data_IF_546777348611
#
_entry.id   IF_546777348611
#
_cell.length_a   1.000
_cell.length_b   1.000
_cell.length_c   1.000
_cell.angle_alpha   90.00
_cell.angle_beta   90.00
_cell.angle_gamma   90.00
#
_symmetry.space_group_name_H-M   'P 1'
#
loop_
_entity.id
_entity.type
_entity.pdbx_description
1 polymer ?
#
# COMPACT_ATOMS: atom_id res chain seq x y z
N UNK A 1 -53.31 6.47 -33.10
CA UNK A 1 -53.19 6.58 -31.34
C UNK A 1 -53.44 5.42 -30.90
N UNK A 2 -52.22 5.12 -30.48
CA UNK A 2 -51.78 4.39 -29.02
C UNK A 2 -53.24 3.78 -28.37
N UNK A 3 -52.87 2.87 -27.97
CA UNK A 3 -51.72 2.64 -27.01
C UNK A 3 -51.65 0.58 -26.81
N UNK A 4 -50.22 0.05 -26.95
CA UNK A 4 -50.22 -1.54 -26.71
C UNK A 4 -50.09 -1.49 -25.31
N UNK A 5 -50.69 -1.97 -24.89
CA UNK A 5 -50.48 -2.44 -23.32
C UNK A 5 -49.97 -3.74 -22.92
N UNK A 6 -48.63 -3.68 -23.02
CA UNK A 6 -47.77 -4.99 -22.15
C UNK A 6 -48.64 -5.62 -21.07
N UNK A 7 -48.84 -7.01 -21.03
CA UNK A 7 -49.43 -7.72 -20.12
C UNK A 7 -47.55 -7.29 -18.68
N UNK A 8 -47.90 -6.74 -17.85
CA UNK A 8 -46.95 -6.98 -16.83
C UNK A 8 -46.92 -8.25 -16.21
N UNK A 9 -45.55 -8.55 -16.67
CA UNK A 9 -44.78 -9.81 -15.71
C UNK A 9 -44.81 -9.59 -14.37
N UNK A 10 -45.13 -10.36 -13.72
CA UNK A 10 -45.40 -10.79 -12.61
C UNK A 10 -43.57 -11.06 -12.00
N UNK A 11 -43.16 -9.92 -10.95
CA UNK A 11 -42.20 -10.40 -10.77
C UNK A 11 -41.88 -11.79 -9.68
N UNK A 12 -41.35 -12.87 -9.70
CA UNK A 12 -40.94 -13.68 -9.19
C UNK A 12 -41.05 -13.51 -8.08
N UNK A 13 -41.44 -14.80 -6.98
CA UNK A 13 -41.10 -14.82 -5.82
C UNK A 13 -39.60 -14.74 -5.12
N UNK A 14 -39.97 -14.34 -3.96
CA UNK A 14 -38.48 -13.99 -3.22
C UNK A 14 -38.06 -15.35 -3.03
N UNK A 15 -36.87 -15.23 -3.86
CA UNK A 15 -35.95 -16.28 -3.55
C UNK A 15 -35.40 -16.58 -2.30
N UNK A 16 -36.00 -17.13 -1.37
CA UNK A 16 -35.24 -17.93 0.16
C UNK A 16 -33.91 -17.56 -0.12
N UNK A 17 -32.90 -16.68 0.22
CA UNK A 17 -31.80 -16.60 0.12
C UNK A 17 -31.28 -17.72 1.26
N UNK A 18 -31.05 -18.85 0.71
CA UNK A 18 -30.54 -19.79 1.84
C UNK A 18 -29.28 -19.50 2.70
N UNK A 19 -30.08 -18.75 4.40
CA UNK A 19 -29.22 -18.37 4.95
C UNK A 19 -27.90 -19.07 5.34
N UNK A 20 -27.01 -18.39 4.10
CA UNK A 20 -25.81 -18.77 4.85
C UNK A 20 -25.25 -18.90 6.31
N UNK A 21 -24.39 -19.98 6.99
CA UNK A 21 -24.40 -20.02 8.30
C UNK A 21 -23.51 -18.83 8.87
N UNK A 22 -24.04 -18.16 10.06
CA UNK A 22 -23.35 -17.16 10.28
C UNK A 22 -21.60 -17.21 11.12
N UNK A 23 -21.10 -16.80 9.93
CA UNK A 23 -19.52 -16.96 10.07
C UNK A 23 -19.30 -15.96 10.98
N UNK A 24 -18.59 -16.88 12.13
CA UNK A 24 -17.86 -15.72 13.11
C UNK A 24 -16.70 -15.71 13.40
N UNK A 25 -16.02 -14.71 12.09
CA UNK A 25 -15.12 -14.50 11.81
C UNK A 25 -13.93 -13.58 12.81
N UNK A 26 -14.77 -13.55 14.33
CA UNK A 26 -13.60 -13.20 15.54
C UNK A 26 -13.15 -14.43 15.84
N UNK A 27 -13.09 -15.50 16.08
CA UNK A 27 -12.68 -17.21 15.83
C UNK A 27 -11.78 -17.80 15.11
N UNK A 28 -11.82 -17.10 13.72
CA UNK A 28 -10.92 -17.49 12.78
C UNK A 28 -9.25 -16.36 13.08
N UNK A 29 -9.43 -15.48 14.09
CA UNK A 29 -7.79 -14.96 14.71
C UNK A 29 -7.31 -16.23 15.40
N UNK A 30 -7.12 -17.68 15.01
CA UNK A 30 -6.63 -18.79 15.82
C UNK A 30 -5.14 -18.80 14.86
N UNK A 31 -3.86 -17.83 14.63
CA UNK A 31 -2.90 -18.20 13.86
C UNK A 31 -2.43 -17.16 13.55
N UNK A 32 -1.80 -16.39 14.25
CA UNK A 32 -0.76 -14.74 13.40
C UNK A 32 0.00 -15.48 12.52
N UNK A 33 -0.33 -15.11 11.57
CA UNK A 33 0.52 -14.76 9.94
C UNK A 33 1.60 -14.55 11.12
N UNK A 34 2.97 -14.84 10.93
CA UNK A 34 4.30 -14.50 11.73
C UNK A 34 4.07 -12.65 10.61
N UNK A 35 4.33 -11.95 11.60
CA UNK A 35 3.61 -10.66 11.50
C UNK A 35 4.34 -10.43 9.59
N UNK A 36 4.36 -10.26 8.79
CA UNK A 36 4.90 -10.02 7.59
C UNK A 36 4.85 -8.45 7.39
N UNK A 37 6.07 -8.12 7.51
CA UNK A 37 6.67 -7.02 7.27
C UNK A 37 5.69 -6.06 6.91
N UNK A 38 4.65 -5.38 6.80
CA UNK A 38 3.85 -4.56 6.03
C UNK A 38 4.75 -3.38 5.72
N UNK A 39 5.94 -3.70 5.57
CA UNK A 39 7.08 -2.71 4.68
C UNK A 39 7.21 -2.93 2.99
N UNK A 40 6.89 -2.84 2.58
CA UNK A 40 6.79 -2.92 0.94
C UNK A 40 7.65 -2.51 0.68
N UNK A 41 9.01 -1.30 1.40
CA UNK A 41 10.41 -0.75 1.36
C UNK A 41 10.94 -1.31 2.58
N UNK A 42 11.17 -3.16 2.70
CA UNK A 42 12.57 -3.31 3.48
C UNK A 42 13.40 -2.38 2.22
N UNK A 43 14.20 -1.82 3.46
CA UNK A 43 15.88 -1.20 3.24
C UNK A 43 16.76 -2.53 2.19
N UNK A 44 15.82 -2.14 0.83
CA UNK A 44 16.90 -3.24 -0.02
C UNK A 44 18.02 -2.26 -0.20
N UNK A 45 18.93 -1.99 0.60
CA UNK A 45 20.48 -1.66 -0.48
C UNK A 45 21.34 -3.54 -1.00
N UNK A 46 20.55 -4.45 -1.04
CA UNK A 46 20.99 -5.51 -1.85
C UNK A 46 21.02 -5.39 -3.67
N UNK A 47 22.20 -5.11 -4.00
CA UNK A 47 22.57 -4.80 -5.41
C UNK A 47 22.54 -3.36 -6.01
N UNK A 48 22.59 -2.29 -5.22
CA UNK A 48 23.30 -0.85 -5.33
C UNK A 48 24.58 -1.24 -5.59
N UNK A 49 25.28 -0.46 -6.73
CA UNK A 49 26.39 0.48 -6.79
C UNK A 49 26.98 0.89 -5.40
N UNK A 50 28.04 0.82 -5.58
CA UNK A 50 28.73 1.42 -4.09
C UNK A 50 28.65 3.07 -3.72
N UNK A 51 28.38 3.94 -5.22
CA UNK A 51 27.60 5.23 -4.89
C UNK A 51 26.72 5.52 -4.67
N UNK A 52 25.25 4.11 -4.84
CA UNK A 52 24.17 4.54 -4.61
C UNK A 52 23.77 3.94 -3.38
N UNK A 53 24.82 3.00 -2.59
CA UNK A 53 24.75 2.39 -1.34
C UNK A 53 25.26 4.11 -0.48
N UNK A 54 26.61 4.75 -0.82
CA UNK A 54 26.73 5.51 0.04
C UNK A 54 26.02 6.52 -0.05
N UNK A 55 25.20 7.01 -0.92
CA UNK A 55 24.16 8.14 -1.23
C UNK A 55 22.88 7.42 -0.04
N UNK A 56 22.56 6.61 -0.17
CA UNK A 56 21.47 6.54 0.26
C UNK A 56 21.54 5.99 2.21
N UNK A 57 22.76 5.65 2.36
CA UNK A 57 23.59 5.78 3.83
C UNK A 57 23.27 7.38 3.95
N UNK A 58 23.56 8.23 3.51
CA UNK A 58 23.61 9.55 3.57
C UNK A 58 22.33 10.01 3.82
N UNK A 59 21.18 9.89 3.14
CA UNK A 59 19.93 10.27 3.08
C UNK A 59 19.63 9.44 4.25
N UNK A 60 20.04 8.24 4.25
CA UNK A 60 19.45 7.80 5.91
C UNK A 60 19.67 8.67 6.98
N UNK A 61 21.09 8.89 7.26
CA UNK A 61 21.37 9.87 8.13
C UNK A 61 21.03 11.20 8.18
N UNK A 62 20.85 12.21 7.13
CA UNK A 62 19.71 12.93 6.85
C UNK A 62 18.36 13.14 7.65
N UNK A 63 17.49 12.10 7.48
CA UNK A 63 16.17 11.41 7.92
C UNK A 63 16.41 11.76 9.31
N UNK A 64 17.54 11.20 10.17
CA UNK A 64 17.25 10.47 11.11
C UNK A 64 17.79 12.27 12.25
N UNK A 65 18.53 13.00 11.58
CA UNK A 65 18.87 14.12 11.82
C UNK A 65 17.57 14.86 12.23
N UNK A 66 17.30 15.51 10.88
CA UNK A 66 16.02 16.30 10.67
C UNK A 66 14.88 15.37 11.46
N UNK A 67 14.51 14.61 11.93
CA UNK A 67 13.28 13.81 12.52
C UNK A 67 12.00 14.05 11.51
N UNK A 68 12.39 14.02 10.58
CA UNK A 68 11.40 13.90 9.06
C UNK A 68 11.11 12.17 8.58
N UNK A 69 9.79 11.98 8.19
CA UNK A 69 9.92 10.78 7.58
C UNK A 69 9.88 10.73 6.20
N UNK A 70 9.86 11.89 5.47
CA UNK A 70 9.89 12.53 4.34
C UNK A 70 11.33 13.45 3.78
N UNK A 71 11.86 13.27 3.11
CA UNK A 71 12.89 14.23 2.00
C UNK A 71 12.38 15.26 1.77
N UNK A 72 12.56 16.08 1.12
CA UNK A 72 12.20 16.87 0.05
C UNK A 72 13.57 16.75 -1.00
N UNK A 73 12.45 17.96 -2.69
CA UNK A 73 13.75 17.81 -3.74
C UNK A 73 15.25 18.77 -3.24
N UNK A 74 15.00 19.70 -2.81
CA UNK A 74 15.68 20.63 -2.10
C UNK A 74 17.10 19.88 -1.44
N UNK A 75 16.21 19.34 -0.33
CA UNK A 75 16.99 18.06 1.11
C UNK A 75 17.95 17.37 0.35
N UNK A 76 17.34 16.68 -0.95
CA UNK A 76 18.24 15.33 -1.41
C UNK A 76 18.91 16.00 -2.21
N UNK A 77 18.94 17.36 -2.78
CA UNK A 77 19.60 18.29 -4.17
C UNK A 77 20.80 18.44 -2.72
N UNK A 78 20.84 18.92 -1.52
CA UNK A 78 21.49 19.19 -0.50
C UNK A 78 22.96 18.00 -0.34
N UNK A 79 21.85 16.64 -0.19
CA UNK A 79 22.73 15.42 0.04
C UNK A 79 23.54 15.30 -0.69
N UNK A 80 22.85 15.41 -1.99
CA UNK A 80 24.04 14.98 -3.22
C UNK A 80 25.27 16.13 -3.80
N UNK A 81 24.70 16.81 -3.35
CA UNK A 81 26.06 18.17 -3.22
C UNK A 81 27.03 18.14 -2.54
N UNK A 82 26.53 17.31 -0.78
CA UNK A 82 27.62 17.75 0.20
C UNK A 82 28.21 15.68 0.06
N UNK A 83 28.14 14.74 -0.56
CA UNK A 83 28.68 13.86 -1.25
C UNK A 83 29.60 14.18 -2.38
N UNK A 84 29.44 15.55 -3.21
CA UNK A 84 30.10 16.17 -4.23
C UNK A 84 30.13 15.46 -4.83
N UNK A 85 28.85 14.67 -5.21
CA UNK A 85 28.64 14.31 -6.60
C UNK A 85 27.77 15.42 -7.45
N UNK A 86 28.46 15.69 -8.60
CA UNK A 86 28.29 17.02 -9.68
C UNK A 86 27.99 16.61 -11.03
N UNK A 87 26.59 17.27 -11.67
CA UNK A 87 26.42 16.91 -13.38
C UNK A 87 27.46 17.31 -14.22
#
# INVERSE_FOLDING_TARGET
MADTLLPAETPAAPQANEAAPFVDRRSQRGSGTPGRERRQFTNSHSGLSDEAAELASAIDSYKARHRRRFINYEEMLNVVKALGYSR
#
